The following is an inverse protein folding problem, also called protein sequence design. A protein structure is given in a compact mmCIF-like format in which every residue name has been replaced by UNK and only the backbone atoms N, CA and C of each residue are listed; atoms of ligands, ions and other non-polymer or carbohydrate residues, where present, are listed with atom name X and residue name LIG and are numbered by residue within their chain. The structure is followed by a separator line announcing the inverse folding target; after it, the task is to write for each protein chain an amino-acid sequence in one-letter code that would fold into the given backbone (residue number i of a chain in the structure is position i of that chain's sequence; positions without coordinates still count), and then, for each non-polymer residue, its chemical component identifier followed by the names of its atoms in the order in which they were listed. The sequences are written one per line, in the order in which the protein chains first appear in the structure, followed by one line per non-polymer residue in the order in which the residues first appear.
data_IF_112658280515
#
_entry.id   IF_112658280515
#
_cell.length_a   1.000
_cell.length_b   1.000
_cell.length_c   1.000
_cell.angle_alpha   90.00
_cell.angle_beta   90.00
_cell.angle_gamma   90.00
#
_symmetry.space_group_name_H-M   'P 1'
#
loop_
_entity.id
_entity.type
_entity.pdbx_description
1 polymer ?
#
# COMPACT_ATOMS: atom_id res chain seq x y z
N UNK A 1 3.19 -5.98 -8.68
CA UNK A 1 4.22 -5.39 -6.91
C UNK A 1 2.78 -4.54 -6.10
N UNK A 2 2.96 -5.78 -4.56
CA UNK A 2 1.73 -5.06 -3.63
C UNK A 2 3.00 -4.31 -2.84
N UNK A 3 2.31 -3.19 -2.16
CA UNK A 3 2.45 -2.65 -1.17
C UNK A 3 1.65 -2.87 0.30
N UNK A 4 2.34 -3.64 1.18
CA UNK A 4 1.68 -4.09 2.50
C UNK A 4 2.26 -3.27 3.98
N UNK A 5 1.22 -3.04 4.76
CA UNK A 5 0.94 -1.99 5.89
C UNK A 5 0.46 -2.33 6.72
N UNK A 6 1.60 -2.73 8.39
CA UNK A 6 1.11 -2.96 9.40
C UNK A 6 1.03 -1.55 10.42
N UNK A 7 -0.37 -1.03 10.75
CA UNK A 7 -0.04 -0.23 11.56
C UNK A 7 0.09 -0.62 13.38
N UNK A 8 1.08 -0.58 13.47
CA UNK A 8 1.87 -1.05 15.32
C UNK A 8 1.32 -0.02 16.10
N UNK A 9 0.15 -0.27 16.73
CA UNK A 9 -0.13 0.82 17.72
C UNK A 9 -0.80 -0.27 19.29
N UNK A 10 -0.36 0.48 20.19
CA UNK A 10 -0.27 -0.13 21.39
C UNK A 10 -1.69 -0.45 21.76
N UNK A 11 -1.91 -1.27 22.60
CA UNK A 11 -3.09 -1.62 23.29
C UNK A 11 -3.12 -0.25 24.06
N UNK A 12 -2.67 0.40 25.25
CA UNK A 12 -3.08 1.71 25.45
C UNK A 12 -3.48 3.16 24.82
N UNK A 13 -3.04 2.85 23.60
CA UNK A 13 -3.48 3.71 22.55
C UNK A 13 -4.37 3.49 21.53
N UNK A 14 -4.56 2.24 21.52
CA UNK A 14 -5.60 1.11 21.04
C UNK A 14 -7.18 1.78 21.70
N UNK A 15 -6.90 1.24 23.30
CA UNK A 15 -8.08 2.21 24.35
C UNK A 15 -8.50 3.25 24.09
N UNK A 16 -7.38 4.04 24.26
CA UNK A 16 -7.64 5.81 24.13
C UNK A 16 -8.47 6.23 23.20
N UNK A 17 -7.97 5.85 21.81
CA UNK A 17 -8.94 5.68 20.67
C UNK A 17 -10.25 5.17 20.74
N UNK A 18 -10.40 3.84 21.19
CA UNK A 18 -11.48 3.29 21.06
C UNK A 18 -12.73 3.90 22.52
N UNK A 19 -12.00 4.76 23.33
CA UNK A 19 -13.08 5.20 24.29
C UNK A 19 -13.57 6.74 23.35
N UNK A 20 -13.13 7.15 22.58
CA UNK A 20 -13.92 8.43 21.82
C UNK A 20 -14.95 7.74 20.50
N UNK A 21 -15.05 6.47 20.12
CA UNK A 21 -15.44 5.97 19.46
C UNK A 21 -17.19 5.88 19.40
N UNK A 22 -18.11 6.13 18.92
CA UNK A 22 -19.79 5.62 18.89
C UNK A 22 -19.98 4.18 19.97
N UNK A 23 -18.80 3.23 19.17
CA UNK A 23 -19.10 1.67 19.25
C UNK A 23 -18.69 1.49 21.16
N UNK A 24 -18.06 2.53 21.44
CA UNK A 24 -17.13 1.86 22.70
C UNK A 24 -18.21 1.52 24.10
N UNK A 25 -19.54 1.65 23.84
CA UNK A 25 -20.58 1.41 24.53
C UNK A 25 -20.99 0.02 24.48
N UNK A 26 -20.80 -0.88 23.20
CA UNK A 26 -21.11 -1.99 23.07
C UNK A 26 -19.92 -2.93 23.05
N UNK A 27 -18.53 -2.46 23.08
CA UNK A 27 -17.16 -3.38 23.16
C UNK A 27 -16.70 -2.81 24.59
N UNK A 28 -16.58 -3.58 25.82
CA UNK A 28 -15.99 -3.29 26.46
C UNK A 28 -14.46 -3.24 26.54
N UNK A 29 -13.56 -2.28 27.43
CA UNK A 29 -11.90 -2.44 27.00
C UNK A 29 -11.38 -3.49 27.06
N UNK A 30 -12.17 -4.69 28.10
CA UNK A 30 -11.48 -5.58 28.43
C UNK A 30 -11.78 -6.91 27.43
N UNK A 31 -13.06 -6.77 26.54
CA UNK A 31 -13.32 -7.34 24.75
C UNK A 31 -12.20 -7.04 23.89
N UNK A 32 -11.95 -5.80 23.89
CA UNK A 32 -10.88 -5.00 23.20
C UNK A 32 -9.51 -5.48 23.32
N UNK A 33 -9.26 -5.84 24.53
CA UNK A 33 -7.86 -5.81 25.35
C UNK A 33 -7.67 -7.63 24.76
N UNK A 34 -8.75 -8.71 24.55
CA UNK A 34 -8.77 -9.67 24.40
C UNK A 34 -8.52 -10.28 22.74
N UNK A 35 -8.57 -8.92 22.10
CA UNK A 35 -8.05 -9.29 20.99
C UNK A 35 -6.82 -8.57 20.12
N UNK A 36 -6.30 -8.44 21.38
CA UNK A 36 -5.09 -7.39 21.05
C UNK A 36 -3.79 -8.51 20.98
N UNK A 37 -3.05 -8.27 19.82
CA UNK A 37 -1.87 -8.91 19.92
C UNK A 37 -0.62 -8.21 19.06
N UNK A 38 0.43 -7.87 20.24
CA UNK A 38 1.13 -7.05 20.37
C UNK A 38 1.88 -7.90 18.70
N UNK A 39 2.17 -6.84 17.31
CA UNK A 39 2.80 -6.55 16.81
C UNK A 39 2.65 -8.27 15.37
N UNK A 40 1.38 -7.96 15.60
CA UNK A 40 0.96 -8.86 14.71
C UNK A 40 1.02 -9.05 13.23
N UNK A 41 1.79 -8.90 12.69
CA UNK A 41 2.70 -8.92 10.82
C UNK A 41 2.35 -9.68 10.43
N UNK A 42 2.40 -9.70 9.19
CA UNK A 42 1.58 -11.21 8.72
C UNK A 42 2.49 -11.52 8.01
N UNK A 43 3.94 -11.33 8.24
CA UNK A 43 5.15 -12.39 7.75
C UNK A 43 5.57 -12.16 6.07
N UNK A 44 4.54 -11.28 5.74
CA UNK A 44 5.04 -11.04 3.76
C UNK A 44 6.16 -10.43 3.33
N UNK A 45 6.93 -10.55 2.09
CA UNK A 45 8.05 -10.02 1.85
C UNK A 45 7.49 -8.55 1.46
N UNK A 46 7.88 -7.53 2.17
CA UNK A 46 8.02 -5.70 1.72
C UNK A 46 6.80 -5.34 3.06
N UNK A 47 6.33 -6.01 3.32
CA UNK A 47 5.76 -5.78 4.40
C UNK A 47 6.04 -4.34 5.69
N UNK A 48 5.58 -3.53 5.51
CA UNK A 48 6.19 -2.45 6.41
C UNK A 48 5.16 -2.07 7.36
N UNK A 49 5.98 -1.47 8.74
CA UNK A 49 5.80 -1.54 9.89
C UNK A 49 5.59 0.08 9.89
N UNK A 50 4.18 1.05 10.30
CA UNK A 50 3.93 2.33 10.47
C UNK A 50 3.47 2.28 11.87
N UNK A 51 4.87 2.91 12.30
CA UNK A 51 4.35 3.04 14.48
C UNK A 51 3.80 4.13 14.65
N UNK A 52 3.00 3.54 15.73
CA UNK A 52 1.97 4.88 16.88
C UNK A 52 2.72 6.44 16.22
N UNK A 53 3.71 6.74 16.94
CA UNK A 53 3.88 8.34 16.59
C UNK A 53 4.29 8.60 14.98
N UNK A 54 3.85 8.24 14.32
CA UNK A 54 3.10 8.86 12.74
C UNK A 54 2.00 9.35 12.94
N UNK A 55 1.86 10.82 12.57
CA UNK A 55 0.54 11.20 12.36
C UNK A 55 -0.11 11.16 10.90
N UNK A 56 -1.35 11.20 10.98
CA UNK A 56 -2.00 10.49 9.33
C UNK A 56 -1.32 11.21 8.45
N UNK A 57 -1.20 12.56 8.33
CA UNK A 57 -0.26 12.99 7.25
C UNK A 57 1.31 12.23 6.59
N UNK A 58 1.73 12.35 7.28
CA UNK A 58 3.02 11.36 7.67
C UNK A 58 2.81 10.08 7.23
N UNK A 59 1.73 8.93 7.24
CA UNK A 59 1.50 8.37 7.07
C UNK A 59 0.81 8.12 5.70
N UNK A 60 0.19 9.38 5.25
CA UNK A 60 -0.61 9.16 3.56
C UNK A 60 0.50 9.34 3.38
N UNK A 61 1.19 10.35 3.11
CA UNK A 61 2.48 11.17 2.66
C UNK A 61 4.07 9.29 2.24
N UNK A 62 3.72 8.63 3.36
CA UNK A 62 4.53 7.54 2.99
C UNK A 62 4.25 6.72 2.07
N UNK A 63 2.64 6.11 2.09
CA UNK A 63 1.85 5.49 1.10
C UNK A 63 2.08 5.99 -0.29
N UNK A 64 1.80 7.57 -0.54
CA UNK A 64 1.87 7.73 -2.10
C UNK A 64 3.20 7.99 -1.94
N UNK A 65 4.17 7.65 -1.29
CA UNK A 65 5.35 8.21 -1.94
C UNK A 65 5.83 6.76 -2.30
N UNK A 66 5.62 5.58 -1.87
CA UNK A 66 5.82 4.42 -2.43
C UNK A 66 5.19 3.51 -3.80
N UNK A 67 4.03 4.58 -3.79
CA UNK A 67 3.33 4.30 -5.24
C UNK A 67 4.07 4.06 -6.53
N UNK A 68 5.19 4.79 -6.31
CA UNK A 68 5.82 4.55 -7.88
C UNK A 68 6.22 3.16 -7.75
N UNK A 69 6.48 2.28 -6.71
CA UNK A 69 6.99 1.04 -6.45
C UNK A 69 6.25 0.14 -7.10
N UNK A 70 5.01 0.64 -6.94
CA UNK A 70 4.37 -0.05 -7.73
C UNK A 70 3.85 -0.42 -9.76
N UNK A 71 4.65 0.68 -10.14
CA UNK A 71 5.08 0.68 -11.26
C UNK A 71 5.77 -0.05 -11.67
N UNK A 72 6.99 -0.44 -10.91
CA UNK A 72 8.28 -1.14 -11.30
C UNK A 72 7.84 -2.93 -10.74
N UNK A 73 7.17 -3.38 -11.97
CA UNK A 73 7.18 -4.84 -11.87
C UNK A 73 8.59 -5.48 -12.35
N UNK A 74 8.71 -6.79 -11.51
CA UNK A 74 10.33 -7.31 -12.52
C UNK A 74 9.06 -7.80 -13.79
N UNK A 75 9.15 -7.04 -14.85
CA UNK A 75 8.76 -7.33 -16.20
C UNK A 75 9.47 -6.28 -17.01
N UNK A 76 10.18 -4.93 -16.58
CA UNK A 76 10.68 -4.46 -18.27
C UNK A 76 12.07 -4.08 -18.26
N UNK A 77 12.76 -5.28 -18.44
CA UNK A 77 14.40 -4.97 -18.97
C UNK A 77 14.26 -5.41 -20.00
N UNK A 78 14.11 -4.43 -21.04
CA UNK A 78 14.94 -4.90 -22.70
C UNK A 78 14.06 -5.37 -23.46
N UNK A 79 13.17 -4.49 -24.16
CA UNK A 79 12.35 -4.36 -25.32
C UNK A 79 12.89 -3.47 -26.26
N UNK A 80 13.48 -3.13 -27.03
CA UNK A 80 13.70 -1.97 -27.88
C UNK A 80 12.31 -1.63 -28.57
N UNK A 81 12.64 -0.34 -28.27
CA UNK A 81 11.98 1.01 -28.62
C UNK A 81 10.91 0.12 -30.29
N UNK A 82 9.99 0.36 -30.17
CA UNK A 82 8.80 0.32 -31.47
C UNK A 82 9.67 0.84 -32.10
N UNK A 83 10.31 0.51 -33.72
CA UNK A 83 10.78 1.26 -34.28
C UNK A 83 9.28 1.82 -35.48
N UNK A 84 9.51 3.09 -35.90
CA UNK A 84 8.42 4.15 -36.63
C UNK A 84 7.71 3.00 -37.70
N UNK A 85 6.52 3.92 -37.77
CA UNK A 85 5.74 3.30 -38.64
C UNK A 85 6.51 3.48 -39.80
N UNK A 86 6.39 2.34 -41.08
CA UNK A 86 7.08 1.91 -42.18
C UNK A 86 6.37 2.49 -43.09
N UNK A 87 5.73 3.37 -43.85
CA UNK A 87 5.02 4.29 -45.17
C UNK A 87 4.75 3.45 -45.98
N UNK A 88 3.90 2.86 -46.06
CA UNK A 88 2.69 1.64 -46.85
C UNK A 88 2.95 2.73 -48.23
N UNK A 89 4.11 2.05 -49.13
CA UNK A 89 4.25 2.65 -50.37
C UNK A 89 3.33 1.27 -50.97
N UNK A 90 2.15 2.21 -51.76
CA UNK A 90 1.31 1.57 -52.69
C UNK A 90 1.79 1.44 -53.93
N UNK A 91 1.99 0.28 -55.03
CA UNK A 91 2.08 0.40 -56.57
C UNK A 91 0.91 0.75 -57.05
N UNK A 92 0.67 1.93 -57.44
CA UNK A 92 -0.19 2.18 -58.58
C UNK A 92 0.48 1.85 -59.57
N UNK A 93 -0.10 0.78 -60.38
CA UNK A 93 0.43 0.53 -61.67
C UNK A 93 0.00 2.02 -62.74
N UNK A 94 1.32 1.76 -63.65
CA UNK A 94 1.13 2.40 -64.82
C UNK A 94 1.70 1.84 -66.19
N UNK A 95 1.52 2.12 -67.18
CA UNK A 95 0.13 2.81 -68.17
C UNK A 95 -0.75 2.23 -68.61
#
# INVERSE_FOLDING_TARGET
PTLVYYLDVSLPETLRRHARKPIAGHVAPEEVASWYRPHDVLGVPGEQVLGEALDEDQMVARVLGDLPMLRTGPGERGGPAPSAPEEFTSPRSAP
#
